data_IF_986196632738
#
_entry.id   IF_986196632738
#
_cell.length_a   1.000
_cell.length_b   1.000
_cell.length_c   1.000
_cell.angle_alpha   90.00
_cell.angle_beta   90.00
_cell.angle_gamma   90.00
#
_symmetry.space_group_name_H-M   'P 1'
#
loop_
_entity.id
_entity.type
_entity.pdbx_description
1 polymer ?
#
# COMPACT_ATOMS: atom_id res chain seq x y z
N UNK A 1 40.38 -27.40 -11.10
CA UNK A 1 39.35 -26.70 -10.56
C UNK A 1 38.02 -26.63 -10.29
N UNK A 2 37.41 -27.65 -11.10
CA UNK A 2 35.79 -27.71 -10.84
C UNK A 2 35.50 -28.15 -9.92
N UNK A 3 36.07 -28.82 -8.76
CA UNK A 3 35.26 -29.72 -7.86
C UNK A 3 34.53 -29.20 -6.61
N UNK A 4 35.89 -28.05 -5.99
CA UNK A 4 35.78 -27.14 -5.15
C UNK A 4 34.63 -26.08 -5.33
N UNK A 5 34.04 -25.74 -6.34
CA UNK A 5 33.22 -24.93 -6.70
C UNK A 5 32.02 -25.90 -5.94
N UNK A 6 31.93 -27.02 -6.78
CA UNK A 6 30.23 -27.83 -6.91
C UNK A 6 29.94 -28.08 -5.07
N UNK A 7 30.94 -28.61 -4.55
CA UNK A 7 31.01 -28.64 -2.73
C UNK A 7 30.41 -27.83 -2.07
N UNK A 8 31.05 -26.77 -2.11
CA UNK A 8 30.31 -25.09 -1.93
C UNK A 8 28.81 -24.67 -2.39
N UNK A 9 28.39 -25.10 -3.09
CA UNK A 9 27.12 -24.66 -3.85
C UNK A 9 25.89 -25.75 -3.21
N UNK A 10 26.42 -27.06 -3.32
CA UNK A 10 25.73 -28.22 -2.51
C UNK A 10 25.53 -28.11 -0.87
N UNK A 11 26.90 -27.27 -0.24
CA UNK A 11 26.48 -27.31 1.11
C UNK A 11 25.97 -25.66 1.30
N UNK A 12 25.54 -24.95 0.22
CA UNK A 12 24.69 -23.89 0.53
C UNK A 12 23.43 -24.06 0.39
N UNK A 13 23.54 -25.41 -0.37
CA UNK A 13 21.85 -25.40 -1.16
C UNK A 13 21.07 -26.57 0.40
N UNK A 14 22.11 -27.31 0.80
CA UNK A 14 21.90 -28.21 2.00
C UNK A 14 21.44 -27.27 3.35
N UNK A 15 22.25 -26.14 3.74
CA UNK A 15 22.38 -25.30 4.55
C UNK A 15 20.89 -24.57 4.13
N UNK A 16 20.39 -24.33 3.63
CA UNK A 16 19.08 -23.54 3.05
C UNK A 16 17.65 -24.58 3.10
N UNK A 17 17.79 -25.60 3.35
CA UNK A 17 16.96 -26.61 3.45
C UNK A 17 16.89 -26.87 5.04
N UNK A 18 17.82 -27.08 5.71
CA UNK A 18 18.16 -27.38 7.30
C UNK A 18 17.94 -26.33 8.00
N UNK A 19 17.93 -25.09 7.45
CA UNK A 19 17.61 -23.72 7.86
C UNK A 19 16.09 -23.52 8.23
N UNK A 20 15.32 -24.16 7.37
CA UNK A 20 13.91 -23.72 7.62
C UNK A 20 13.40 -24.82 8.36
N UNK A 21 13.99 -25.83 8.94
CA UNK A 21 13.47 -26.40 9.67
C UNK A 21 13.70 -26.01 11.14
N UNK A 22 15.20 -25.28 11.32
CA UNK A 22 15.47 -24.85 12.24
C UNK A 22 14.80 -23.69 12.79
N UNK A 23 14.03 -22.55 12.05
CA UNK A 23 13.73 -21.31 12.12
C UNK A 23 12.17 -21.73 12.73
N UNK A 24 11.26 -23.01 12.41
CA UNK A 24 9.96 -23.52 12.89
C UNK A 24 10.12 -24.28 14.35
N UNK A 25 11.39 -24.37 14.68
CA UNK A 25 12.26 -25.21 16.28
C UNK A 25 12.49 -24.29 16.86
N UNK A 26 12.80 -22.64 16.23
CA UNK A 26 13.17 -21.71 17.37
C UNK A 26 12.29 -20.85 17.79
N UNK A 27 12.21 -21.05 19.59
CA UNK A 27 11.67 -20.47 20.56
C UNK A 27 11.45 -19.27 20.25
N UNK A 28 12.42 -18.25 19.36
CA UNK A 28 12.55 -17.25 19.50
C UNK A 28 11.37 -16.77 17.94
N UNK A 29 10.84 -17.40 17.12
CA UNK A 29 9.93 -17.24 16.34
C UNK A 29 8.66 -17.42 17.08
N UNK A 30 8.78 -18.15 17.87
CA UNK A 30 7.14 -18.77 18.81
C UNK A 30 6.85 -17.45 19.84
N UNK A 31 7.91 -16.91 19.91
CA UNK A 31 7.99 -15.69 20.99
C UNK A 31 7.18 -14.46 20.64
N UNK A 32 7.85 -14.40 19.60
CA UNK A 32 7.90 -12.97 18.45
C UNK A 32 6.08 -13.38 17.83
N UNK A 33 6.35 -14.55 17.67
CA UNK A 33 4.37 -14.54 17.44
C UNK A 33 3.46 -14.78 18.39
N UNK A 34 3.64 -15.05 19.78
CA UNK A 34 3.03 -15.18 20.75
C UNK A 34 3.07 -13.19 21.08
N UNK A 35 3.56 -12.63 21.46
CA UNK A 35 3.75 -11.07 21.32
C UNK A 35 2.95 -10.67 20.18
N UNK A 36 3.29 -10.94 19.18
CA UNK A 36 2.32 -10.09 17.94
C UNK A 36 0.65 -10.76 18.61
N UNK A 37 0.37 -11.81 18.58
CA UNK A 37 -1.01 -12.24 19.06
C UNK A 37 -1.52 -11.24 20.14
N UNK A 38 -0.51 -11.07 20.74
CA UNK A 38 -1.10 -10.32 22.37
C UNK A 38 -1.22 -8.83 21.81
N UNK A 39 -0.83 -8.49 21.14
CA UNK A 39 -0.68 -7.01 20.91
C UNK A 39 -1.97 -6.85 20.01
N UNK A 40 -2.53 -7.63 19.42
CA UNK A 40 -3.81 -7.62 18.77
C UNK A 40 -5.32 -7.53 19.70
N UNK A 41 -4.85 -8.57 20.68
CA UNK A 41 -5.57 -9.46 21.99
C UNK A 41 -6.84 -7.53 22.32
N UNK A 42 -6.15 -6.56 22.93
CA UNK A 42 -7.20 -5.85 22.59
C UNK A 42 -7.75 -5.37 21.83
N UNK A 43 -7.63 -5.09 20.50
CA UNK A 43 -8.79 -5.09 19.09
C UNK A 43 -9.68 -6.28 19.11
N UNK A 44 -9.07 -7.56 19.37
CA UNK A 44 -10.33 -8.93 18.82
C UNK A 44 -10.69 -8.43 20.67
N UNK A 45 -10.63 -8.65 21.39
CA UNK A 45 -11.80 -8.11 22.62
C UNK A 45 -12.94 -6.97 21.96
N UNK A 46 -12.19 -6.11 21.88
CA UNK A 46 -12.88 -5.19 21.86
C UNK A 46 -14.30 -5.23 20.82
N UNK A 47 -13.80 -5.82 19.61
CA UNK A 47 -14.65 -6.42 18.44
C UNK A 47 -15.55 -7.19 19.12
N UNK A 48 -14.91 -8.13 19.70
CA UNK A 48 -15.90 -9.30 20.63
C UNK A 48 -17.10 -8.42 21.51
N UNK A 49 -16.38 -7.84 22.09
CA UNK A 49 -17.51 -7.02 23.11
C UNK A 49 -18.85 -6.46 22.09
N UNK A 50 -18.03 -6.04 21.01
CA UNK A 50 -19.11 -4.53 20.49
C UNK A 50 -19.81 -5.48 19.22
N UNK A 51 -19.95 -6.82 19.29
CA UNK A 51 -20.65 -7.75 18.37
C UNK A 51 -19.89 -7.67 16.34
N UNK A 52 -18.31 -7.27 17.10
CA UNK A 52 -17.63 -7.12 15.52
C UNK A 52 -18.11 -6.18 14.75
N UNK A 53 -17.78 -5.11 15.05
CA UNK A 53 -18.44 -3.33 14.21
C UNK A 53 -17.31 -3.50 13.06
N UNK A 54 -15.68 -3.53 13.55
CA UNK A 54 -14.39 -3.53 12.41
C UNK A 54 -14.74 -4.87 11.38
N UNK A 55 -15.09 -5.58 11.78
CA UNK A 55 -15.39 -6.82 10.82
C UNK A 55 -16.83 -6.81 9.71
N UNK A 56 -17.85 -6.14 10.16
CA UNK A 56 -18.60 -5.59 9.79
C UNK A 56 -18.52 -4.90 8.60
N UNK A 57 -17.75 -3.80 9.76
CA UNK A 57 -17.73 -2.45 8.13
C UNK A 57 -17.17 -3.19 7.42
N UNK A 58 -16.10 -3.82 7.64
CA UNK A 58 -14.59 -4.05 6.66
C UNK A 58 -15.65 -5.14 5.66
N UNK A 59 -16.06 -6.44 5.93
CA UNK A 59 -16.89 -7.45 5.41
C UNK A 59 -17.69 -7.08 4.36
N UNK A 60 -18.70 -6.57 5.40
CA UNK A 60 -20.31 -5.91 4.72
C UNK A 60 -20.59 -4.83 4.01
N UNK A 61 -20.07 -3.42 4.73
CA UNK A 61 -20.48 -2.10 4.78
C UNK A 61 -19.78 -1.74 3.69
N UNK A 62 -18.40 -2.28 3.97
CA UNK A 62 -17.38 -1.44 2.47
C UNK A 62 -17.80 -2.51 1.29
N UNK A 63 -17.70 -3.82 1.19
CA UNK A 63 -17.88 -4.04 0.40
C UNK A 63 -19.19 -3.70 -0.25
N UNK A 64 -20.12 -3.40 -0.04
CA UNK A 64 -21.58 -3.46 -0.12
C UNK A 64 -21.71 -2.15 -0.75
N UNK A 65 -21.12 -1.14 -0.48
CA UNK A 65 -20.52 0.10 -1.26
C UNK A 65 -20.00 0.01 -2.36
N UNK A 66 -20.99 -0.83 -3.31
CA UNK A 66 -20.41 -0.81 -4.83
C UNK A 66 -21.09 0.74 -5.67
N UNK A 67 -19.66 1.52 -5.77
CA UNK A 67 -20.06 2.22 -6.40
C UNK A 67 -20.54 1.59 -8.37
N UNK A 68 -21.08 2.59 -8.77
CA UNK A 68 -21.70 2.05 -10.12
C UNK A 68 -20.31 1.75 -11.33
N UNK A 69 -19.06 1.45 -11.11
CA UNK A 69 -18.26 1.23 -11.69
C UNK A 69 -18.04 0.00 -12.02
N UNK A 70 -17.77 -0.25 -13.07
CA UNK A 70 -17.44 -1.86 -13.45
C UNK A 70 -16.61 -2.54 -12.96
N UNK A 71 -16.28 -4.08 -12.76
CA UNK A 71 -14.94 -4.88 -12.05
C UNK A 71 -13.93 -4.26 -13.25
N UNK A 72 -14.32 -3.88 -14.71
CA UNK A 72 -13.58 -3.71 -15.39
C UNK A 72 -12.55 -2.48 -15.14
N UNK A 73 -13.18 -1.46 -14.93
CA UNK A 73 -12.81 0.18 -14.22
C UNK A 73 -12.16 -0.28 -12.92
N UNK A 74 -12.67 -0.83 -11.80
CA UNK A 74 -12.26 -1.14 -10.36
C UNK A 74 -10.48 -1.33 -11.00
N UNK A 75 -10.52 -2.33 -12.10
CA UNK A 75 -9.50 -3.17 -12.08
C UNK A 75 -8.48 -2.61 -12.54
N UNK A 76 -8.65 -1.72 -13.65
CA UNK A 76 -7.90 -0.37 -14.23
C UNK A 76 -7.11 0.31 -13.27
N UNK A 77 -8.52 0.96 -12.98
CA UNK A 77 -8.18 2.22 -11.76
C UNK A 77 -7.02 1.67 -10.87
N UNK A 78 -7.08 0.76 -9.86
CA UNK A 78 -6.34 -0.24 -9.37
C UNK A 78 -5.01 -0.22 -9.54
N UNK A 79 -4.99 -0.87 -11.02
CA UNK A 79 -3.53 -1.05 -11.48
C UNK A 79 -2.96 0.11 -12.18
N UNK A 80 -3.72 0.73 -12.79
CA UNK A 80 -3.24 2.21 -13.71
C UNK A 80 -2.51 3.19 -11.93
N UNK A 81 -3.37 3.55 -11.02
CA UNK A 81 -2.83 3.90 -9.87
C UNK A 81 -1.67 3.73 -9.53
N UNK A 82 -1.99 2.23 -9.15
CA UNK A 82 -0.38 1.85 -8.24
C UNK A 82 0.89 1.80 -9.61
N UNK A 83 0.57 1.51 -10.72
CA UNK A 83 1.72 1.86 -11.62
C UNK A 83 2.10 3.38 -11.44
N UNK A 84 1.34 4.46 -11.90
CA UNK A 84 1.28 5.76 -11.29
C UNK A 84 2.20 6.15 -10.33
N UNK A 85 1.82 5.61 -9.20
CA UNK A 85 2.39 5.98 -7.73
C UNK A 85 3.78 5.22 -7.84
N UNK A 86 4.28 3.99 -7.74
CA UNK A 86 5.09 3.71 -7.85
C UNK A 86 6.30 4.17 -9.56
N UNK A 87 5.74 5.11 -9.84
CA UNK A 87 6.60 5.26 -11.41
C UNK A 87 6.68 3.67 -12.54
N UNK A 88 6.54 3.95 -14.07
CA UNK A 88 6.05 2.67 -14.72
C UNK A 88 7.81 2.19 -14.66
N UNK A 89 8.69 2.98 -14.26
CA UNK A 89 10.25 2.33 -14.23
C UNK A 89 10.59 1.28 -13.02
N UNK A 90 10.04 1.96 -12.03
CA UNK A 90 10.01 1.15 -10.80
C UNK A 90 9.22 0.01 -11.07
N UNK A 91 7.98 0.19 -11.53
CA UNK A 91 6.96 -0.75 -11.75
C UNK A 91 7.87 -1.81 -12.28
N UNK A 92 8.44 -1.51 -13.10
CA UNK A 92 9.37 -2.71 -14.35
C UNK A 92 10.16 -3.05 -13.37
N UNK A 93 11.40 -2.76 -12.87
CA UNK A 93 12.35 -3.28 -11.83
C UNK A 93 11.28 -3.83 -10.59
N UNK A 94 10.43 -3.54 -10.48
CA UNK A 94 9.62 -4.16 -9.30
C UNK A 94 9.38 -5.68 -9.87
N UNK A 95 8.55 -5.59 -11.20
CA UNK A 95 8.29 -7.32 -12.01
C UNK A 95 9.54 -7.89 -12.00
N UNK A 96 10.79 -7.16 -12.54
CA UNK A 96 11.93 -7.95 -12.44
C UNK A 96 12.67 -8.76 -11.44
N UNK A 97 12.22 -7.98 -10.08
CA UNK A 97 12.45 -8.63 -9.03
C UNK A 97 11.62 -9.85 -8.21
N UNK A 98 10.02 -9.65 -8.65
CA UNK A 98 9.23 -11.01 -8.50
C UNK A 98 9.69 -11.61 -9.41
N UNK A 99 9.55 -11.94 -10.63
CA UNK A 99 9.56 -12.57 -11.24
C UNK A 99 11.11 -13.20 -12.04
N UNK A 100 11.94 -12.32 -11.87
CA UNK A 100 13.38 -12.26 -12.49
C UNK A 100 13.95 -13.36 -12.00
N UNK A 101 15.44 -13.45 -12.06
CA UNK A 101 16.23 -14.62 -11.58
C UNK A 101 16.59 -13.95 -10.22
N UNK A 102 16.76 -14.97 -9.37
CA UNK A 102 17.52 -15.11 -7.64
C UNK A 102 18.03 -13.88 -8.08
N UNK A 103 18.50 -12.98 -7.06
CA UNK A 103 19.44 -12.16 -6.96
C UNK A 103 20.70 -13.38 -6.04
N UNK A 104 22.15 -12.94 -5.95
CA UNK A 104 23.07 -13.34 -5.39
C UNK A 104 23.25 -12.99 -4.20
N UNK A 105 24.07 -13.36 -3.30
CA UNK A 105 24.44 -12.68 -2.10
C UNK A 105 23.09 -12.70 -1.11
N UNK A 106 23.47 -11.29 -0.18
CA UNK A 106 22.64 -11.05 0.49
C UNK A 106 21.47 -10.68 0.31
N UNK A 107 21.06 -9.58 -0.97
CA UNK A 107 19.76 -9.56 -1.38
C UNK A 107 19.00 -10.83 -1.87
N UNK A 108 19.65 -12.22 -1.91
CA UNK A 108 19.01 -13.13 -2.22
C UNK A 108 17.54 -13.61 -1.15
N UNK A 109 18.10 -13.43 0.01
CA UNK A 109 16.87 -14.01 0.83
C UNK A 109 15.87 -12.96 1.30
N UNK A 110 16.33 -10.98 0.92
CA UNK A 110 15.98 -10.24 0.47
C UNK A 110 14.49 -10.32 -0.30
N UNK A 111 14.81 -10.38 -1.33
CA UNK A 111 14.63 -10.89 -2.77
C UNK A 111 13.30 -12.32 -2.68
N UNK A 112 13.47 -13.34 -2.07
CA UNK A 112 12.97 -14.43 -1.36
C UNK A 112 11.73 -14.13 -0.61
N UNK A 113 12.05 -13.36 0.64
CA UNK A 113 10.41 -12.81 1.47
C UNK A 113 9.77 -11.62 1.12
N UNK A 114 10.61 -10.75 -0.13
CA UNK A 114 9.74 -10.01 -0.88
C UNK A 114 8.75 -10.45 -2.02
N UNK A 115 9.58 -11.81 -2.66
CA UNK A 115 8.43 -11.99 -3.62
C UNK A 115 7.04 -12.45 -2.45
N UNK A 116 6.61 -13.57 -1.56
CA UNK A 116 6.09 -13.46 -1.18
C UNK A 116 4.94 -12.31 -0.36
N UNK A 117 5.66 -11.27 0.11
CA UNK A 117 5.37 -10.28 0.97
C UNK A 117 4.79 -9.46 -0.18
N UNK A 118 4.94 -9.29 -1.30
CA UNK A 118 4.09 -8.95 -3.11
C UNK A 118 3.07 -9.46 -3.21
N UNK A 119 3.27 -10.77 -3.67
CA UNK A 119 2.32 -11.27 -4.40
C UNK A 119 0.93 -11.67 -3.60
N UNK A 120 0.84 -12.05 -2.08
CA UNK A 120 0.18 -12.41 -1.31
C UNK A 120 -0.52 -11.60 -0.85
N UNK A 121 -0.44 -10.16 -0.17
CA UNK A 121 -1.23 -8.82 -0.69
C UNK A 121 -1.87 -8.50 -1.89
N UNK A 122 -1.01 -8.57 -3.13
CA UNK A 122 -1.30 -8.54 -4.46
C UNK A 122 -2.41 -9.09 -4.39
N UNK A 123 -2.30 -9.98 -4.15
CA UNK A 123 -3.28 -11.39 -4.85
C UNK A 123 -4.83 -10.95 -4.03
N UNK A 124 -4.59 -10.65 -2.60
CA UNK A 124 -5.84 -10.32 -1.68
C UNK A 124 -6.75 -9.05 -2.47
N UNK A 125 -5.32 -8.14 -2.67
CA UNK A 125 -6.19 -7.17 -2.96
C UNK A 125 -6.64 -7.05 -4.44
N UNK A 126 -6.23 -7.62 -5.58
CA UNK A 126 -6.89 -7.97 -7.22
C UNK A 126 -8.12 -9.20 -6.75
N UNK A 127 -8.16 -9.55 -5.81
CA UNK A 127 -9.32 -10.57 -5.39
C UNK A 127 -10.53 -9.58 -4.77
N UNK A 128 -10.32 -9.19 -4.00
CA UNK A 128 -10.75 -8.08 -3.42
C UNK A 128 -11.97 -7.11 -4.16
N UNK A 129 -10.82 -6.56 -4.95
CA UNK A 129 -11.26 -5.47 -6.49
C UNK A 129 -12.25 -6.21 -7.62
N UNK A 130 -12.73 -7.65 -7.57
CA UNK A 130 -13.96 -8.33 -7.29
C UNK A 130 -15.28 -7.85 -7.14
N UNK A 131 -15.40 -7.25 -5.85
CA UNK A 131 -16.20 -7.15 -5.04
C UNK A 131 -16.89 -5.50 -4.50
N UNK A 132 -15.11 -4.98 -4.65
CA UNK A 132 -15.09 -3.41 -3.66
C UNK A 132 -13.98 -2.82 -4.54
N UNK A 133 -14.50 -1.54 -4.68
CA UNK A 133 -13.38 -0.61 -4.95
C UNK A 133 -12.24 -0.45 -3.92
N UNK A 134 -11.14 -1.33 -4.51
CA UNK A 134 -9.54 -1.28 -3.43
C UNK A 134 -8.61 -0.11 -3.85
N UNK A 135 -8.21 0.71 -2.68
CA UNK A 135 -7.35 1.68 -2.66
C UNK A 135 -6.04 1.41 -3.09
N UNK A 136 -5.20 1.35 -3.71
CA UNK A 136 -3.81 0.71 -4.47
C UNK A 136 -2.99 1.61 -3.95
N UNK A 137 -2.87 2.31 -2.90
CA UNK A 137 -2.02 2.56 -1.21
C UNK A 137 -2.08 1.24 -0.16
N UNK A 138 -2.96 0.77 -0.44
CA UNK A 138 -3.42 -0.27 0.54
C UNK A 138 -2.02 -1.01 0.15
N UNK A 139 -1.54 -1.58 -0.93
CA UNK A 139 -0.76 -2.36 -1.73
C UNK A 139 1.05 -1.92 -1.19
N UNK A 140 1.06 -0.61 -0.77
CA UNK A 140 2.32 0.25 -0.01
C UNK A 140 3.09 -1.03 0.00
N UNK A 141 2.99 -1.76 1.67
CA UNK A 141 3.06 -2.84 2.08
C UNK A 141 4.14 -3.93 1.44
N UNK A 142 3.56 -4.28 0.33
CA UNK A 142 3.85 -5.26 -0.76
C UNK A 142 5.35 -5.05 -1.31
N UNK A 143 5.94 -3.30 -1.36
CA UNK A 143 6.72 -3.03 -1.77
C UNK A 143 7.97 -2.60 -1.08
N UNK A 144 7.27 -3.02 0.54
CA UNK A 144 8.38 -2.48 1.50
C UNK A 144 10.51 -3.07 1.11
N UNK A 145 9.64 -4.74 1.33
CA UNK A 145 10.92 -5.46 0.82
C UNK A 145 11.63 -4.92 -0.37
N UNK A 146 11.72 -4.40 -1.69
CA UNK A 146 11.50 -4.25 -2.99
C UNK A 146 12.45 -2.59 -2.69
N UNK A 147 11.87 -2.23 -2.01
CA UNK A 147 12.65 -0.47 -2.35
C UNK A 147 14.51 -0.89 -1.69
N UNK A 148 14.42 -1.25 -0.44
CA UNK A 148 16.14 -1.03 -0.30
C UNK A 148 16.99 -1.78 -1.71
N UNK A 149 16.53 -2.97 -2.40
CA UNK A 149 17.35 -3.51 -3.74
C UNK A 149 16.71 -3.03 -4.59
N UNK A 150 15.69 -2.16 -4.85
CA UNK A 150 15.33 -1.53 -5.84
C UNK A 150 16.18 -1.22 -7.32
N UNK A 151 17.60 -0.92 -6.93
CA UNK A 151 18.42 -0.33 -7.46
C UNK A 151 19.08 -1.19 -8.23
N UNK A 152 18.89 -2.50 -7.56
CA UNK A 152 20.11 -4.14 -8.08
C UNK A 152 18.84 -4.52 -9.45
N UNK A 153 17.59 -4.04 -9.76
CA UNK A 153 16.61 -4.56 -10.62
C UNK A 153 16.49 -3.67 -11.56
N UNK A 154 17.11 -2.26 -11.20
CA UNK A 154 17.52 -1.18 -12.80
C UNK A 154 18.12 -1.63 -13.59
N UNK A 155 18.76 -1.60 -14.68
CA UNK A 155 19.40 -2.13 -15.55
C UNK A 155 20.83 -1.11 -16.33
N UNK A 156 20.11 0.06 -16.12
CA UNK A 156 20.70 1.64 -16.79
C UNK A 156 20.45 2.80 -15.56
N UNK A 157 21.74 3.63 -15.58
CA UNK A 157 21.55 5.00 -15.03
C UNK A 157 20.62 5.75 -15.45
N UNK A 158 20.07 5.73 -16.67
CA UNK A 158 19.04 6.02 -17.17
C UNK A 158 17.84 5.53 -16.53
N UNK A 159 17.50 4.76 -16.80
CA UNK A 159 16.15 4.41 -16.00
C UNK A 159 16.24 4.71 -14.43
N UNK A 160 17.13 4.91 -13.82
CA UNK A 160 17.21 5.74 -12.39
C UNK A 160 17.06 6.91 -12.83
N UNK A 161 17.29 7.53 -13.73
CA UNK A 161 17.04 9.24 -14.11
C UNK A 161 15.89 9.17 -14.35
N UNK A 162 14.71 8.98 -15.50
CA UNK A 162 13.83 8.87 -15.49
C UNK A 162 12.69 8.20 -14.42
N UNK A 163 13.37 7.40 -13.63
CA UNK A 163 12.49 7.52 -12.29
C UNK A 163 12.55 8.45 -11.65
N UNK A 164 13.37 9.05 -11.05
CA UNK A 164 13.87 10.00 -10.28
C UNK A 164 12.67 11.63 -10.69
N UNK A 165 13.44 11.73 -12.02
CA UNK A 165 12.54 12.87 -13.30
C UNK A 165 10.78 12.61 -12.61
N UNK A 166 10.27 11.50 -12.96
CA UNK A 166 8.86 10.97 -12.82
C UNK A 166 8.56 11.36 -11.28
N UNK A 167 9.51 11.16 -10.32
CA UNK A 167 8.97 11.47 -9.06
C UNK A 167 8.96 12.97 -8.72
N UNK A 168 10.34 13.51 -9.00
CA UNK A 168 10.10 14.96 -9.10
C UNK A 168 8.83 15.45 -9.88
N UNK A 169 8.38 15.35 -10.86
CA UNK A 169 7.42 16.02 -12.09
C UNK A 169 5.94 15.28 -10.92
N UNK A 170 6.27 14.17 -10.59
CA UNK A 170 4.31 13.60 -9.83
C UNK A 170 4.36 14.56 -8.55
N UNK A 171 5.67 15.00 -7.78
CA UNK A 171 5.56 15.53 -6.44
C UNK A 171 4.71 16.83 -7.09
N UNK A 172 5.93 17.66 -7.95
CA UNK A 172 5.21 18.96 -8.29
C UNK A 172 3.93 19.13 -8.39
N UNK A 173 3.53 18.57 -9.44
CA UNK A 173 2.20 18.00 -9.74
C UNK A 173 1.31 18.08 -8.62
N UNK A 174 1.43 16.98 -8.16
CA UNK A 174 0.60 16.98 -6.95
C UNK A 174 0.89 18.55 -5.81
N UNK A 175 1.75 18.33 -5.29
CA UNK A 175 1.83 20.02 -4.53
C UNK A 175 1.37 21.13 -5.81
N UNK A 176 1.40 21.29 -6.18
CA UNK A 176 0.71 22.41 -7.35
C UNK A 176 -1.25 22.29 -7.56
N UNK A 177 -1.86 20.63 -7.56
CA UNK A 177 -2.73 20.40 -7.64
C UNK A 177 -3.42 20.66 -5.86
N UNK A 178 -2.82 20.49 -4.89
CA UNK A 178 -3.26 20.95 -3.74
C UNK A 178 -3.16 22.50 -3.26
N UNK A 179 -2.21 23.14 -3.53
CA UNK A 179 -2.07 24.46 -3.19
C UNK A 179 -2.23 25.55 -4.06
N UNK A 180 -2.08 25.65 -5.25
CA UNK A 180 -2.73 26.69 -6.19
C UNK A 180 -3.62 26.24 -6.98
N UNK A 181 -4.11 25.14 -7.78
CA UNK A 181 -5.22 24.62 -8.72
C UNK A 181 -5.87 23.20 -8.90
N UNK A 182 -7.12 22.87 -8.73
CA UNK A 182 -7.09 21.81 -8.92
C UNK A 182 -7.34 21.07 -9.91
N UNK A 183 -6.58 20.58 -10.53
CA UNK A 183 -6.02 19.98 -11.78
C UNK A 183 -7.05 19.09 -12.47
N UNK A 184 -7.88 18.14 -11.46
CA UNK A 184 -9.31 17.31 -11.37
C UNK A 184 -10.18 18.30 -12.61
N UNK A 185 -10.38 19.66 -12.38
CA UNK A 185 -11.41 20.66 -12.87
C UNK A 185 -10.97 20.62 -13.95
N UNK A 186 -9.87 19.98 -14.35
CA UNK A 186 -9.89 20.36 -16.01
C UNK A 186 -10.41 19.11 -16.90
N UNK A 187 -10.20 17.79 -16.01
CA UNK A 187 -11.22 16.45 -16.13
C UNK A 187 -12.36 16.79 -16.54
N UNK A 188 -13.15 17.70 -15.77
CA UNK A 188 -14.57 16.86 -15.17
C UNK A 188 -15.03 16.43 -14.47
N UNK A 189 -13.58 15.53 -13.99
CA UNK A 189 -13.98 14.26 -13.03
C UNK A 189 -13.49 15.37 -11.37
N UNK A 190 -14.89 15.01 -10.01
CA UNK A 190 -14.27 15.41 -9.07
C UNK A 190 -13.74 14.35 -8.51
N UNK A 191 -12.12 14.27 -8.32
CA UNK A 191 -11.44 13.56 -7.51
C UNK A 191 -11.56 13.85 -6.06
N UNK A 192 -12.36 13.64 -4.90
CA UNK A 192 -12.69 13.90 -4.14
C UNK A 192 -11.46 14.10 -2.93
N UNK A 193 -10.46 12.91 -3.15
CA UNK A 193 -9.12 13.07 -2.60
C UNK A 193 -8.01 13.87 -3.07
N UNK A 194 -7.98 13.96 -3.97
CA UNK A 194 -6.90 15.22 -4.52
C UNK A 194 -7.10 16.10 -4.01
N UNK A 195 -8.72 16.85 -3.70
CA UNK A 195 -9.17 17.77 -3.93
C UNK A 195 -9.60 18.64 -2.70
N UNK A 196 -9.53 17.50 -1.47
CA UNK A 196 -10.57 18.21 -0.27
C UNK A 196 -9.17 19.83 0.43
N UNK A 197 -8.45 19.78 0.11
CA UNK A 197 -7.86 21.01 1.07
C UNK A 197 -7.87 22.33 0.04
N UNK A 198 -9.47 22.57 -1.07
CA UNK A 198 -9.64 23.08 -1.55
C UNK A 198 -10.59 23.89 -1.28
N UNK A 199 -11.07 25.00 -0.80
CA UNK A 199 -12.16 25.82 -0.38
C UNK A 199 -12.27 25.24 1.18
N UNK A 200 -11.84 25.01 1.94
CA UNK A 200 -11.67 24.77 3.54
C UNK A 200 -11.62 26.37 3.86
N UNK A 201 -10.99 26.76 3.56
CA UNK A 201 -11.00 28.24 4.61
C UNK A 201 -13.02 28.78 4.44
N UNK A 202 -13.30 28.38 3.45
CA UNK A 202 -14.71 29.39 3.02
C UNK A 202 -15.57 28.00 3.64
N UNK A 203 -14.97 27.07 3.83
CA UNK A 203 -16.34 26.04 4.58
C UNK A 203 -16.37 26.32 5.80
N UNK A 204 -15.14 26.65 6.64
CA UNK A 204 -15.01 26.88 7.49
C UNK A 204 -15.27 28.21 8.21
N UNK A 205 -15.10 29.01 7.39
CA UNK A 205 -16.11 30.39 7.60
C UNK A 205 -17.74 30.19 7.66
N UNK A 206 -17.73 29.81 6.72
CA UNK A 206 -19.99 29.48 6.49
C UNK A 206 -20.10 28.38 7.74
N UNK A 207 -19.13 27.78 8.39
CA UNK A 207 -19.59 26.61 9.29
C UNK A 207 -19.84 27.98 10.58
N UNK A 208 -18.37 28.36 10.80
CA UNK A 208 -18.42 29.12 11.94
C UNK A 208 -19.08 30.09 11.85
N UNK A 209 -19.73 30.84 10.73
CA UNK A 209 -20.87 31.98 10.77
C UNK A 209 -22.41 31.22 11.10
N UNK A 210 -22.45 30.06 10.71
CA UNK A 210 -23.79 29.20 11.11
C UNK A 210 -23.66 28.68 12.48
N UNK A 211 -22.40 28.29 12.97
CA UNK A 211 -22.56 28.02 14.69
C UNK A 211 -22.78 28.94 15.38
N UNK A 212 -22.19 30.37 14.89
CA UNK A 212 -23.13 31.72 15.65
C UNK A 212 -24.54 31.90 15.46
N UNK A 213 -24.73 31.44 14.39
CA UNK A 213 -26.24 32.31 14.24
C UNK A 213 -27.13 31.17 14.60
N UNK A 214 -26.62 29.68 14.91
CA UNK A 214 -27.85 28.90 15.28
C UNK A 214 -27.26 28.56 17.12
N UNK A 215 -26.60 28.86 17.48
CA UNK A 215 -25.92 28.85 18.73
C UNK A 215 -25.61 27.29 19.65
N UNK A 216 -25.20 27.07 18.20
CA UNK A 216 -24.55 25.31 18.48
C UNK A 216 -23.48 25.10 19.20
N UNK A 217 -23.54 24.40 20.03
CA UNK A 217 -22.37 24.11 20.89
C UNK A 217 -21.53 22.82 20.30
N UNK A 218 -21.55 22.11 19.49
CA UNK A 218 -21.57 20.98 18.38
C UNK A 218 -21.37 20.91 16.97
N UNK A 219 -20.12 20.93 16.25
CA UNK A 219 -20.43 20.86 14.72
C UNK A 219 -20.53 19.21 14.63
N UNK A 220 -21.16 18.66 13.97
CA UNK A 220 -20.75 17.03 13.42
C UNK A 220 -21.01 17.27 11.98
N UNK A 221 -20.35 15.97 11.80
CA UNK A 221 -19.72 15.39 10.42
C UNK A 221 -20.39 13.98 9.90
N UNK A 222 -20.31 14.08 8.83
CA UNK A 222 -21.12 12.65 8.27
C UNK A 222 -19.66 11.84 7.88
N UNK A 223 -18.60 12.29 7.65
CA UNK A 223 -17.29 11.49 6.98
C UNK A 223 -16.05 12.24 7.78
N UNK A 224 -15.54 11.71 8.40
CA UNK A 224 -14.25 11.85 9.31
C UNK A 224 -13.12 12.59 8.66
N UNK A 225 -13.18 12.86 7.52
CA UNK A 225 -12.49 13.40 6.57
C UNK A 225 -12.66 15.10 6.76
N UNK A 226 -13.64 15.10 6.64
CA UNK A 226 -14.47 16.57 6.77
C UNK A 226 -14.63 16.80 8.56
N UNK A 227 -14.15 15.90 9.14
CA UNK A 227 -13.92 16.47 10.51
C UNK A 227 -12.56 16.63 10.94
N UNK A 228 -11.60 16.22 10.07
CA UNK A 228 -10.35 16.30 10.99
C UNK A 228 -10.02 17.96 10.17
N UNK A 229 -10.11 18.75 9.47
CA UNK A 229 -10.22 19.83 8.47
C UNK A 229 -10.73 21.00 9.02
N UNK A 230 -11.97 20.77 10.03
CA UNK A 230 -12.73 21.58 10.43
C UNK A 230 -12.56 22.17 11.78
#
# INVERSE_FOLDING_TARGET
WGSHAQGKAGRIAALRDTDRHLLLKSPHLWIGASIARAMQSPVIYWNEVHDWPSFQYNLHDRIGYTHHDSVVERYYDFCKNFVLLLSPLLFVALMRFVFGRTAKGPAAALQGIGRFAFLIPSAVFLALSFSTSVLYYWNIVAVLFFLPVALLFMRSAMEVRLHMLWGIAFAAMALFNSTFFPLTLLTGKSISDFNISHGLPEIAAIVEEEEKRLGADMVVTTDYRTASLL
#
